data_IF_218168359477
#
_entry.id   IF_218168359477
#
_cell.length_a   1.000
_cell.length_b   1.000
_cell.length_c   1.000
_cell.angle_alpha   90.00
_cell.angle_beta   90.00
_cell.angle_gamma   90.00
#
_symmetry.space_group_name_H-M   'P 1'
#
loop_
_entity.id
_entity.type
_entity.pdbx_description
1 polymer ?
#
# COMPACT_ATOMS: atom_id res chain seq x y z
N UNK A 1 -16.32 -16.99 3.33
CA UNK A 1 -16.60 -15.89 3.84
C UNK A 1 -16.21 -14.57 3.17
N UNK A 2 -17.29 -14.24 2.92
CA UNK A 2 -17.17 -12.76 1.96
C UNK A 2 -16.56 -11.83 2.55
N UNK A 3 -15.21 -11.58 1.90
CA UNK A 3 -13.99 -10.35 2.42
C UNK A 3 -14.59 -8.78 1.99
N UNK A 4 -16.08 -9.01 1.32
CA UNK A 4 -16.14 -7.97 0.57
C UNK A 4 -17.46 -7.18 1.33
N UNK A 5 -18.12 -7.34 2.47
CA UNK A 5 -18.97 -6.83 2.86
C UNK A 5 -18.40 -5.57 3.50
N UNK A 6 -19.09 -4.08 3.36
CA UNK A 6 -18.56 -2.81 3.47
C UNK A 6 -17.98 -2.79 5.21
N UNK A 7 -18.75 -3.20 6.10
CA UNK A 7 -18.30 -3.31 7.55
C UNK A 7 -17.01 -4.07 7.80
N UNK A 8 -16.49 -5.16 6.86
CA UNK A 8 -15.41 -5.65 7.09
C UNK A 8 -13.78 -4.67 6.47
N UNK A 9 -13.93 -3.78 5.55
CA UNK A 9 -13.15 -2.57 5.26
C UNK A 9 -13.15 -1.74 6.35
N UNK A 10 -14.24 -1.38 7.36
CA UNK A 10 -14.07 -0.21 8.03
C UNK A 10 -13.68 -1.19 9.32
N UNK A 11 -13.98 -2.36 10.00
CA UNK A 11 -13.42 -3.05 10.88
C UNK A 11 -11.71 -2.78 10.72
N UNK A 12 -11.52 -3.55 9.36
CA UNK A 12 -9.90 -3.55 8.84
C UNK A 12 -8.89 -2.36 9.54
N UNK A 13 -9.69 -0.83 9.22
CA UNK A 13 -9.37 0.37 8.75
C UNK A 13 -9.12 0.66 10.35
N UNK A 14 -9.76 0.42 11.66
CA UNK A 14 -9.93 0.50 12.81
C UNK A 14 -8.79 -0.11 13.74
N UNK A 15 -8.77 -1.48 13.25
CA UNK A 15 -7.74 -2.65 13.40
C UNK A 15 -6.07 -1.91 13.20
N UNK A 16 -6.28 -1.76 11.65
CA UNK A 16 -4.40 -0.76 11.50
C UNK A 16 -4.65 0.58 11.98
N UNK A 17 -5.62 1.32 12.18
CA UNK A 17 -5.27 2.51 13.29
C UNK A 17 -4.76 2.31 14.78
N UNK A 18 -5.44 1.33 15.28
CA UNK A 18 -4.48 0.85 16.27
C UNK A 18 -2.90 0.28 16.27
N UNK A 19 -2.38 0.10 15.34
CA UNK A 19 -1.81 -0.98 15.12
C UNK A 19 -0.25 -0.20 15.42
N UNK A 20 0.61 -0.88 15.87
CA UNK A 20 2.21 -0.32 16.39
C UNK A 20 3.39 -0.73 15.04
N UNK A 21 2.67 -0.95 13.91
CA UNK A 21 3.34 -1.66 12.96
C UNK A 21 4.18 -0.06 12.29
N UNK A 22 5.25 0.31 12.32
CA UNK A 22 5.50 0.99 11.33
C UNK A 22 5.50 0.97 9.87
N UNK A 23 4.68 1.40 9.86
CA UNK A 23 4.04 1.58 8.01
C UNK A 23 4.98 2.05 7.09
N UNK A 24 6.03 2.99 7.46
CA UNK A 24 6.91 3.35 6.67
C UNK A 24 8.15 2.20 6.41
N UNK A 25 8.46 1.22 7.17
CA UNK A 25 9.24 -0.10 6.71
C UNK A 25 8.89 -1.14 5.81
N UNK A 26 7.10 -0.89 5.86
CA UNK A 26 6.63 -1.16 4.74
C UNK A 26 5.93 -1.21 3.89
N UNK A 27 6.64 0.24 3.22
CA UNK A 27 6.41 0.29 2.14
C UNK A 27 7.22 1.08 1.82
N UNK A 28 7.67 0.98 0.38
CA UNK A 28 8.24 1.96 -0.47
C UNK A 28 7.31 3.11 -1.22
N UNK A 29 8.12 3.93 -1.53
CA UNK A 29 7.66 5.03 -2.65
C UNK A 29 7.42 6.50 -1.68
N UNK A 30 6.34 7.40 -2.57
CA UNK A 30 5.76 6.99 -3.87
C UNK A 30 6.36 7.54 -5.04
N UNK A 31 5.73 6.12 -5.77
CA UNK A 31 6.08 6.45 -7.17
C UNK A 31 5.32 7.16 -7.87
N UNK A 32 5.39 7.90 -9.35
CA UNK A 32 4.30 8.28 -10.13
C UNK A 32 3.87 6.87 -10.82
N UNK A 33 2.89 7.62 -11.24
CA UNK A 33 2.20 6.23 -12.61
C UNK A 33 2.81 5.90 -13.73
N UNK A 34 3.47 6.92 -13.92
CA UNK A 34 4.08 6.18 -15.42
C UNK A 34 5.74 5.56 -14.71
N UNK A 35 6.35 5.64 -13.55
CA UNK A 35 7.12 4.52 -13.12
C UNK A 35 6.70 3.01 -12.47
N UNK A 36 5.56 2.86 -12.47
CA UNK A 36 4.49 1.56 -12.51
C UNK A 36 5.57 0.65 -13.50
N UNK A 37 5.65 0.58 -14.91
CA UNK A 37 6.30 -0.22 -15.28
C UNK A 37 7.74 -0.54 -15.01
N UNK A 38 8.54 0.20 -14.67
CA UNK A 38 10.09 0.23 -14.46
C UNK A 38 9.96 -0.73 -12.73
N UNK A 39 9.30 -0.72 -11.88
CA UNK A 39 8.51 -0.61 -10.68
C UNK A 39 8.46 -2.73 -10.57
N UNK A 40 7.89 -2.95 -11.65
CA UNK A 40 8.03 -4.33 -11.81
C UNK A 40 9.22 -4.95 -12.01
N UNK A 41 9.97 -4.67 -12.70
CA UNK A 41 11.29 -5.16 -13.53
C UNK A 41 12.15 -4.90 -12.50
N UNK A 42 12.35 -3.86 -11.23
CA UNK A 42 13.10 -3.60 -10.31
C UNK A 42 12.89 -5.04 -9.01
N UNK A 43 14.35 -5.96 -8.81
CA UNK A 43 14.05 -6.58 -7.44
C UNK A 43 13.28 -5.65 -6.55
N UNK A 44 11.91 -6.08 -6.01
CA UNK A 44 11.28 -5.74 -4.61
C UNK A 44 12.05 -4.84 -4.05
N UNK A 45 12.04 -3.51 -3.12
CA UNK A 45 12.84 -2.81 -2.27
C UNK A 45 12.88 -3.44 -0.87
N UNK A 46 13.24 -2.86 -0.34
CA UNK A 46 12.96 -3.76 1.16
C UNK A 46 12.09 -3.34 2.08
N UNK A 47 10.80 -2.66 1.77
CA UNK A 47 9.04 -2.55 1.27
C UNK A 47 8.63 -3.33 1.11
N UNK A 48 7.53 -4.05 1.38
CA UNK A 48 7.08 -5.17 0.85
C UNK A 48 5.85 -4.80 -0.15
N UNK A 49 5.53 -3.43 -0.13
CA UNK A 49 4.65 -2.73 -0.91
C UNK A 49 4.93 -1.94 -1.34
N UNK A 50 4.57 -1.19 -2.68
CA UNK A 50 5.33 0.20 -3.48
C UNK A 50 3.76 0.78 -3.17
N UNK A 51 3.61 2.10 -2.76
CA UNK A 51 2.71 3.08 -3.22
C UNK A 51 3.04 4.11 -4.44
N UNK A 52 1.62 4.26 -5.00
CA UNK A 52 1.81 4.97 -6.18
C UNK A 52 0.73 6.28 -5.94
N UNK A 53 1.17 7.21 -6.59
CA UNK A 53 1.14 8.63 -6.07
C UNK A 53 0.13 8.89 -7.57
N UNK A 54 -1.19 8.83 -7.04
CA UNK A 54 -2.40 9.50 -8.84
C UNK A 54 -2.60 11.08 -8.88
N UNK A 55 -2.00 12.36 -7.75
CA UNK A 55 -2.12 13.35 -7.70
C UNK A 55 -1.51 14.13 -8.88
N UNK A 56 -0.37 13.59 -9.79
CA UNK A 56 -0.24 14.09 -10.96
C UNK A 56 -1.00 13.66 -12.06
N UNK A 57 -1.85 14.65 -12.15
CA UNK A 57 -2.80 14.73 -13.54
C UNK A 57 -1.93 15.61 -14.67
#
# INVERSE_FOLDING_TARGET
MHNYEPHHLEQAVDLLAGSRIDWQSVTDGPITLSQVPEAFHRSAGEGMRRVVDLSES
#
